data_IF_649071797499
#
_entry.id   IF_649071797499
#
_cell.length_a   1.000
_cell.length_b   1.000
_cell.length_c   1.000
_cell.angle_alpha   90.00
_cell.angle_beta   90.00
_cell.angle_gamma   90.00
#
_symmetry.space_group_name_H-M   'P 1'
#
loop_
_entity.id
_entity.type
_entity.pdbx_description
1 polymer ?
#
# COMPACT_ATOMS: atom_id res chain seq x y z
N UNK A 1 12.48 -11.43 2.36
CA UNK A 1 11.22 -10.73 1.60
C UNK A 1 10.46 -9.38 2.05
N UNK A 2 10.62 -8.11 0.85
CA UNK A 2 9.56 -6.91 1.55
C UNK A 2 8.44 -6.75 0.32
N UNK A 3 7.54 -6.15 1.26
CA UNK A 3 6.56 -5.99 0.45
C UNK A 3 6.13 -4.21 -0.27
N UNK A 4 5.98 -4.03 -1.34
CA UNK A 4 5.97 -2.65 -1.85
C UNK A 4 4.63 -2.37 -2.29
N UNK A 5 4.02 -1.57 -2.68
CA UNK A 5 2.97 -1.10 -2.95
C UNK A 5 2.76 -0.43 -4.54
N UNK A 6 2.23 -1.30 -5.10
CA UNK A 6 2.41 -0.85 -6.77
C UNK A 6 1.30 -0.56 -7.40
N UNK A 7 1.41 0.98 -8.27
CA UNK A 7 0.14 1.47 -8.88
C UNK A 7 0.29 1.10 -10.21
N UNK A 8 -0.91 0.58 -10.65
CA UNK A 8 -1.37 -0.31 -12.00
C UNK A 8 -0.37 -1.29 -11.75
N UNK A 9 -0.27 -1.63 -13.90
CA UNK A 9 0.40 -2.88 -14.12
C UNK A 9 2.23 -2.26 -14.15
N UNK A 10 2.78 -3.17 -13.03
CA UNK A 10 4.58 -2.78 -13.06
C UNK A 10 5.13 -3.93 -14.15
N UNK A 11 4.60 -4.84 -14.51
CA UNK A 11 4.94 -6.42 -15.43
C UNK A 11 6.18 -5.88 -16.45
N UNK A 12 5.87 -4.93 -17.20
CA UNK A 12 6.89 -4.89 -18.10
C UNK A 12 8.39 -4.03 -17.54
N UNK A 13 7.82 -2.82 -16.13
CA UNK A 13 9.30 -2.58 -15.86
C UNK A 13 10.00 -3.29 -14.76
N UNK A 14 9.36 -4.10 -14.60
CA UNK A 14 9.78 -5.58 -13.49
C UNK A 14 10.45 -6.33 -14.17
N UNK A 15 10.23 -6.37 -15.07
CA UNK A 15 10.94 -7.50 -16.53
C UNK A 15 11.91 -7.19 -16.97
N UNK A 16 12.17 -5.54 -17.35
CA UNK A 16 13.10 -4.86 -18.10
C UNK A 16 14.29 -4.41 -17.06
N UNK A 17 13.74 -4.52 -15.45
CA UNK A 17 14.82 -4.48 -14.14
C UNK A 17 15.45 -6.25 -13.89
N UNK A 18 14.90 -7.28 -14.70
CA UNK A 18 15.35 -8.33 -14.25
C UNK A 18 15.19 -8.96 -12.89
N UNK A 19 13.43 -8.19 -12.46
CA UNK A 19 13.23 -8.81 -10.77
C UNK A 19 11.70 -9.76 -11.40
N UNK A 20 11.46 -10.62 -11.02
CA UNK A 20 10.43 -11.31 -10.68
C UNK A 20 9.38 -10.78 -10.31
N UNK A 21 7.98 -10.54 -11.25
CA UNK A 21 6.58 -10.10 -10.27
C UNK A 21 5.95 -11.21 -9.30
N UNK A 22 5.94 -10.78 -8.21
CA UNK A 22 5.66 -11.90 -7.05
C UNK A 22 4.16 -11.11 -6.73
N UNK A 23 3.22 -11.20 -7.18
CA UNK A 23 1.93 -10.18 -6.66
C UNK A 23 1.64 -10.67 -5.57
N UNK A 24 1.10 -10.51 -4.26
CA UNK A 24 0.62 -10.91 -3.38
C UNK A 24 -0.45 -10.25 -3.12
N UNK A 25 -0.96 -8.48 -4.12
CA UNK A 25 -2.14 -8.41 -4.17
C UNK A 25 -2.67 -7.48 -5.01
N UNK A 26 -3.52 -7.88 -6.07
CA UNK A 26 -3.87 -7.35 -7.37
C UNK A 26 -5.31 -6.56 -7.48
N UNK A 27 -5.55 -5.33 -6.60
CA UNK A 27 -6.69 -4.28 -7.10
C UNK A 27 -6.40 -3.46 -8.06
N UNK A 28 -8.19 -2.61 -8.26
CA UNK A 28 -8.08 -1.94 -9.72
C UNK A 28 -6.95 -0.77 -9.57
N UNK A 29 -6.48 -0.19 -8.48
CA UNK A 29 -5.76 1.19 -8.66
C UNK A 29 -4.06 0.51 -8.10
N UNK A 30 -4.01 0.11 -6.68
CA UNK A 30 -3.00 -0.53 -6.05
C UNK A 30 -3.02 -2.15 -5.76
N UNK A 31 -1.73 -2.25 -6.07
CA UNK A 31 -1.31 -3.49 -6.20
C UNK A 31 -0.47 -3.84 -4.72
N UNK A 32 -0.03 -5.20 -4.65
CA UNK A 32 1.29 -5.46 -3.74
C UNK A 32 2.10 -6.20 -4.03
N UNK A 33 3.42 -6.32 -3.96
CA UNK A 33 4.24 -7.22 -4.69
C UNK A 33 5.27 -7.62 -3.35
N UNK A 34 6.25 -9.01 -3.29
CA UNK A 34 6.92 -9.02 -2.69
C UNK A 34 8.55 -9.47 -3.33
N UNK A 35 9.26 -9.19 -2.69
CA UNK A 35 10.10 -8.62 -3.24
C UNK A 35 11.54 -8.93 -2.67
N UNK A 36 12.37 -9.59 -3.27
CA UNK A 36 14.05 -9.91 -2.01
C UNK A 36 14.78 -8.59 -1.56
N UNK A 37 16.02 -8.58 -1.00
CA UNK A 37 16.14 -7.11 -0.18
C UNK A 37 16.91 -7.13 -1.77
N UNK A 38 17.63 -7.92 -2.44
CA UNK A 38 18.66 -7.64 -3.67
C UNK A 38 17.41 -6.84 -5.18
N UNK A 39 16.41 -7.27 -4.97
CA UNK A 39 15.36 -7.10 -5.69
C UNK A 39 14.89 -5.43 -5.67
N UNK A 40 14.85 -5.52 -4.25
CA UNK A 40 14.45 -4.05 -3.59
C UNK A 40 15.25 -2.93 -3.64
N UNK A 41 16.91 -3.22 -3.65
CA UNK A 41 17.77 -2.39 -4.01
C UNK A 41 17.77 -2.02 -5.43
N UNK A 42 17.52 -2.81 -6.20
CA UNK A 42 17.50 -2.70 -7.65
C UNK A 42 16.47 -1.53 -7.97
N UNK A 43 15.09 -1.72 -7.39
CA UNK A 43 14.20 -0.90 -7.38
C UNK A 43 14.57 0.29 -6.70
N UNK A 44 14.90 0.51 -5.43
CA UNK A 44 15.32 1.62 -5.06
C UNK A 44 16.57 2.03 -5.90
N UNK A 45 17.47 1.85 -7.03
CA UNK A 45 18.27 2.25 -7.65
C UNK A 45 17.90 3.05 -8.69
N UNK A 46 16.85 2.75 -9.36
CA UNK A 46 16.14 2.78 -10.71
C UNK A 46 15.98 4.66 -10.78
N UNK A 47 16.53 4.99 -11.53
CA UNK A 47 16.34 6.91 -11.65
C UNK A 47 15.05 7.33 -11.70
N UNK A 48 14.52 8.06 -11.10
CA UNK A 48 13.11 8.86 -11.14
C UNK A 48 12.98 9.85 -11.94
N UNK A 49 12.87 9.43 -13.13
CA UNK A 49 13.03 10.19 -14.45
C UNK A 49 11.14 9.84 -15.43
N UNK A 50 11.66 11.24 -16.11
CA UNK A 50 10.15 11.16 -17.06
C UNK A 50 10.00 9.70 -17.69
N UNK A 51 9.20 8.86 -17.39
CA UNK A 51 9.31 8.02 -18.39
C UNK A 51 9.77 6.29 -17.97
N UNK A 52 10.57 6.18 -16.71
CA UNK A 52 11.07 5.06 -16.23
C UNK A 52 10.29 4.17 -16.05
N UNK A 53 8.96 4.69 -15.64
CA UNK A 53 8.05 3.85 -14.93
C UNK A 53 6.65 4.14 -15.71
N UNK A 54 6.58 3.09 -16.89
CA UNK A 54 5.44 3.39 -18.20
C UNK A 54 4.37 3.68 -17.92
N UNK A 55 3.54 2.71 -16.89
CA UNK A 55 2.22 2.74 -16.87
C UNK A 55 1.67 3.15 -15.34
N UNK A 56 2.41 3.09 -14.24
CA UNK A 56 2.35 3.84 -12.86
C UNK A 56 3.39 2.85 -12.13
N UNK A 57 4.34 3.47 -10.93
CA UNK A 57 5.41 3.39 -10.43
C UNK A 57 4.96 2.08 -9.15
N UNK A 58 6.00 1.89 -8.63
CA UNK A 58 6.15 1.57 -7.18
C UNK A 58 6.27 2.18 -5.91
N UNK A 59 5.84 2.34 -4.75
CA UNK A 59 6.38 3.47 -4.12
C UNK A 59 6.65 2.24 -2.86
N UNK A 60 8.04 2.93 -2.05
CA UNK A 60 8.63 3.06 -0.96
C UNK A 60 8.41 3.96 -0.34
N UNK A 61 7.68 4.11 0.65
CA UNK A 61 7.54 4.74 1.49
C UNK A 61 7.88 4.45 2.94
N UNK A 62 8.73 5.33 4.25
CA UNK A 62 8.66 4.91 5.21
C UNK A 62 7.57 4.74 6.15
N UNK A 63 7.24 4.20 7.15
CA UNK A 63 5.82 3.77 7.74
C UNK A 63 5.27 5.32 8.47
N UNK A 64 4.30 5.94 8.08
CA UNK A 64 3.65 7.31 8.66
C UNK A 64 3.14 6.93 9.83
N UNK A 65 3.49 8.07 10.93
CA UNK A 65 3.18 7.91 12.07
C UNK A 65 1.52 7.76 12.00
N UNK A 66 0.65 7.21 12.55
CA UNK A 66 -0.38 7.27 12.31
C UNK A 66 -1.03 8.22 13.69
N UNK A 67 -1.84 8.94 13.86
CA UNK A 67 -2.23 9.92 15.20
C UNK A 67 -3.44 9.74 15.48
N UNK A 68 -3.75 10.26 16.49
CA UNK A 68 -4.80 10.14 17.58
C UNK A 68 -4.96 9.01 18.49
N UNK A 69 -6.16 9.07 18.89
CA UNK A 69 -6.62 7.87 19.82
C UNK A 69 -6.74 6.36 18.76
N UNK A 70 -6.14 5.12 19.37
CA UNK A 70 -6.31 4.08 18.81
C UNK A 70 -7.78 3.05 19.02
N UNK A 71 -8.63 2.98 18.00
CA UNK A 71 -9.48 1.66 18.66
C UNK A 71 -10.05 0.74 17.35
N UNK A 72 -11.30 0.75 17.25
CA UNK A 72 -11.82 -0.04 15.72
C UNK A 72 -12.41 0.91 15.11
N UNK A 73 -12.40 0.64 13.83
CA UNK A 73 -13.42 0.89 12.62
C UNK A 73 -13.77 -0.43 11.64
N UNK A 74 -14.21 0.04 11.26
CA UNK A 74 -15.13 -0.97 9.99
C UNK A 74 -14.87 -1.04 8.64
N UNK A 75 -14.37 -1.30 8.35
CA UNK A 75 -14.15 -1.43 6.82
C UNK A 75 -14.98 -3.04 6.06
N UNK A 76 -15.89 -2.65 5.27
CA UNK A 76 -16.75 -3.75 4.51
C UNK A 76 -17.25 -4.49 5.84
N UNK A 77 -17.81 -3.76 6.67
CA UNK A 77 -18.12 -4.95 8.16
C UNK A 77 -16.67 -5.81 9.22
N UNK A 78 -16.01 -5.57 8.25
CA UNK A 78 -14.61 -6.44 9.28
C UNK A 78 -14.10 -5.10 9.97
N UNK A 79 -13.56 -5.72 10.93
CA UNK A 79 -13.01 -4.88 12.07
C UNK A 79 -11.55 -4.64 11.97
N UNK A 80 -11.35 -3.35 11.75
CA UNK A 80 -9.80 -3.01 11.56
C UNK A 80 -9.28 -1.93 12.82
N UNK A 81 -8.44 -2.76 13.58
CA UNK A 81 -7.49 -1.36 14.51
C UNK A 81 -7.01 -0.14 13.34
N UNK A 82 -7.27 0.66 14.05
CA UNK A 82 -7.37 2.10 13.38
C UNK A 82 -7.38 3.52 14.69
N UNK A 83 -7.54 4.52 13.81
CA UNK A 83 -7.76 5.65 14.02
C UNK A 83 -9.12 5.88 15.04
N UNK A 84 -9.59 6.02 15.93
CA UNK A 84 -11.01 5.82 16.82
C UNK A 84 -11.73 6.68 16.13
N UNK A 85 -12.42 6.55 15.19
CA UNK A 85 -13.92 7.18 14.89
C UNK A 85 -15.41 6.15 15.41
N UNK A 86 -15.49 6.77 16.21
CA UNK A 86 -16.48 6.72 17.13
C UNK A 86 -18.22 6.02 15.99
N UNK A 87 -18.30 6.28 15.05
CA UNK A 87 -19.25 5.55 14.24
C UNK A 87 -18.62 4.82 12.60
N UNK A 88 -17.23 5.69 12.13
CA UNK A 88 -16.98 5.66 10.88
C UNK A 88 -17.14 3.74 10.43
N UNK A 89 -18.04 3.51 9.56
CA UNK A 89 -18.39 2.55 8.33
C UNK A 89 -17.62 2.85 7.28
N UNK A 90 -16.63 2.12 6.54
CA UNK A 90 -15.67 2.60 5.30
C UNK A 90 -16.33 1.46 4.77
N UNK A 91 -16.76 1.90 3.17
CA UNK A 91 -16.69 0.49 2.13
C UNK A 91 -15.38 0.00 1.61
N UNK A 92 -14.35 0.70 1.62
CA UNK A 92 -12.64 0.06 1.72
C UNK A 92 -11.55 0.68 2.55
N UNK A 93 -10.53 0.27 2.20
CA UNK A 93 -9.52 0.88 3.06
C UNK A 93 -9.09 1.88 2.15
N UNK A 94 -9.24 2.35 0.87
CA UNK A 94 -8.67 3.38 0.47
C UNK A 94 -9.61 4.76 0.89
N UNK A 95 -10.67 4.37 0.89
CA UNK A 95 -11.80 5.13 1.67
C UNK A 95 -11.55 5.80 2.85
N UNK A 96 -11.13 4.40 3.87
CA UNK A 96 -10.90 5.12 5.31
C UNK A 96 -9.37 6.05 5.07
N UNK A 97 -8.56 5.56 4.24
CA UNK A 97 -7.55 6.38 4.17
C UNK A 97 -7.75 7.97 3.71
N UNK A 98 -8.58 7.96 2.45
CA UNK A 98 -8.74 9.46 2.29
C UNK A 98 -9.57 10.52 3.05
N UNK A 99 -10.93 9.68 4.12
CA UNK A 99 -11.61 10.28 4.51
C UNK A 99 -11.31 10.33 5.89
N UNK A 100 -10.24 9.68 6.41
CA UNK A 100 -9.43 9.83 8.13
C UNK A 100 -8.58 10.36 7.98
N UNK A 101 -7.44 10.22 6.90
CA UNK A 101 -5.90 10.84 6.80
C UNK A 101 -5.96 11.54 5.62
N UNK A 102 -7.42 12.16 5.43
CA UNK A 102 -6.61 13.31 4.25
C UNK A 102 -5.72 12.69 2.87
N UNK A 103 -5.82 11.52 3.04
CA UNK A 103 -4.85 10.76 2.14
C UNK A 103 -5.17 10.68 0.95
N UNK A 104 -5.38 11.61 -0.17
CA UNK A 104 -5.38 11.39 -2.07
C UNK A 104 -4.78 10.33 -2.16
N UNK A 105 -6.28 9.25 -2.57
CA UNK A 105 -5.61 7.88 -2.80
C UNK A 105 -5.06 7.99 -4.74
N UNK A 106 -4.58 8.98 -5.32
CA UNK A 106 -3.86 9.63 -6.07
C UNK A 106 -2.17 9.42 -5.70
N UNK A 107 -2.08 9.42 -4.73
CA UNK A 107 -0.62 10.05 -3.63
C UNK A 107 -0.42 8.45 -3.55
N UNK A 108 0.28 7.96 -4.42
CA UNK A 108 0.96 6.23 -3.97
C UNK A 108 1.64 6.31 -2.38
N UNK A 109 2.83 7.16 -2.78
CA UNK A 109 3.78 7.24 -1.27
C UNK A 109 2.91 7.24 -0.18
N UNK A 110 2.35 8.19 -0.12
CA UNK A 110 1.79 8.70 1.79
C UNK A 110 0.53 7.51 1.95
N UNK A 111 -0.10 7.03 0.24
CA UNK A 111 -0.90 5.83 0.72
C UNK A 111 -0.04 4.11 1.54
N UNK A 112 1.26 4.52 0.76
CA UNK A 112 2.05 3.08 0.85
C UNK A 112 2.55 3.26 2.42
N UNK A 113 2.98 4.78 2.69
CA UNK A 113 3.11 4.92 4.41
C UNK A 113 2.51 4.73 5.22
N UNK A 114 1.14 4.91 4.94
CA UNK A 114 -0.17 4.60 6.07
C UNK A 114 -0.19 3.16 6.07
N UNK A 115 -0.25 2.26 4.62
CA UNK A 115 -0.95 1.22 4.90
C UNK A 115 0.47 0.17 5.08
N UNK A 116 1.54 0.41 5.85
CA UNK A 116 2.40 0.21 5.82
C UNK A 116 2.51 0.07 7.64
N UNK A 117 1.87 1.34 8.60
CA UNK A 117 1.77 1.91 9.55
C UNK A 117 0.39 0.67 9.83
N UNK A 118 -0.41 0.68 9.57
CA UNK A 118 -1.84 0.13 9.66
C UNK A 118 -1.63 -1.52 9.70
N UNK A 119 -0.71 -2.25 8.35
CA UNK A 119 -0.79 -3.11 8.92
C UNK A 119 0.23 -4.00 9.63
N UNK A 120 1.20 -3.04 10.45
CA UNK A 120 1.93 -3.09 11.93
C UNK A 120 0.78 -3.26 12.66
N UNK A 121 0.20 -2.11 12.73
CA UNK A 121 -1.01 -1.86 14.24
C UNK A 121 -1.68 -3.19 14.25
N UNK A 122 -2.39 -3.84 12.93
CA UNK A 122 -2.70 -5.03 12.78
C UNK A 122 -2.54 -6.15 12.66
N UNK A 123 -0.94 -5.75 13.25
CA UNK A 123 -0.07 -7.67 13.35
C UNK A 123 -0.55 -8.47 11.70
N UNK A 124 -0.16 -7.77 10.61
CA UNK A 124 -0.27 -8.28 9.57
C UNK A 124 0.42 -7.94 8.19
N UNK A 125 0.47 -8.39 7.22
CA UNK A 125 1.42 -8.29 6.50
C UNK A 125 0.16 -6.80 5.11
N UNK A 126 1.22 -6.18 4.85
CA UNK A 126 0.47 -5.38 3.77
C UNK A 126 -0.86 -5.90 2.90
N UNK A 127 -0.17 -6.69 2.50
CA UNK A 127 -0.92 -7.42 1.19
C UNK A 127 -2.49 -8.01 1.78
N UNK A 128 -2.09 -8.67 3.14
CA UNK A 128 -3.45 -9.14 3.76
C UNK A 128 -4.14 -8.19 4.35
N UNK A 129 -3.87 -6.97 4.85
CA UNK A 129 -4.53 -5.69 4.77
C UNK A 129 -4.95 -4.82 3.80
N UNK A 130 -4.62 -5.54 2.44
CA UNK A 130 -5.49 -4.81 1.03
C UNK A 130 -6.13 -6.00 0.62
N UNK A 131 -5.73 -7.01 0.90
CA UNK A 131 -7.06 -7.91 0.61
C UNK A 131 -8.11 -8.10 1.94
N UNK A 132 -8.18 -7.99 2.59
CA UNK A 132 -9.04 -7.97 3.63
C UNK A 132 -9.90 -7.00 4.20
N UNK A 133 -9.08 -5.60 3.54
CA UNK A 133 -10.06 -4.24 3.62
C UNK A 133 -10.25 -3.05 2.57
N UNK A 134 -9.48 -3.51 1.58
CA UNK A 134 -9.54 -3.09 -0.22
C UNK A 134 -10.24 -4.19 -0.76
N UNK A 135 -10.37 -5.34 -0.80
CA UNK A 135 -10.97 -6.30 -1.46
C UNK A 135 -10.07 -5.93 -2.76
#
# INVERSE_FOLDING_TARGET
>A
MKEILVLGDVTNDFRRLGIDVRQTYKGEKYGVCEVTEEEYEVLCSEPDSKGTWINTGWCDEPEKRLAGKFGFVYIKGEKMKGALDDNARYSDLLEYLCLHHGVSWFNGPVVCGFAKALAKLNNMKMSELFIKYQG
#
